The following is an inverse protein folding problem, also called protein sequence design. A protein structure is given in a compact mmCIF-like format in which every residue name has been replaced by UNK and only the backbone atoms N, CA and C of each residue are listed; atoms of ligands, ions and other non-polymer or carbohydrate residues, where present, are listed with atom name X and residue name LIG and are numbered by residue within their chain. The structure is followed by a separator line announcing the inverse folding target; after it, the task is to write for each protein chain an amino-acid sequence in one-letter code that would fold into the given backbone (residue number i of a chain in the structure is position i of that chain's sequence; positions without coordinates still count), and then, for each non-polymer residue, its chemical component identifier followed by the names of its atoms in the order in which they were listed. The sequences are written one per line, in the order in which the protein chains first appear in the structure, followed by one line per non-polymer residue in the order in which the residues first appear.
data_IF_099125759084
#
_entry.id   IF_099125759084
#
_cell.length_a   1.000
_cell.length_b   1.000
_cell.length_c   1.000
_cell.angle_alpha   90.00
_cell.angle_beta   90.00
_cell.angle_gamma   90.00
#
_symmetry.space_group_name_H-M   'P 1'
#
loop_
_entity.id
_entity.type
_entity.pdbx_description
1 polymer ?
#
# COMPACT_ATOMS: atom_id res chain seq x y z
N UNK A 1 -7.74 36.58 17.89
CA UNK A 1 -7.19 34.93 17.76
C UNK A 1 -6.09 34.50 18.74
N UNK A 2 -6.45 33.32 19.31
CA UNK A 2 -5.16 32.77 20.31
C UNK A 2 -4.55 32.01 19.02
N UNK A 3 -2.78 32.24 19.60
CA UNK A 3 -1.56 31.77 18.85
C UNK A 3 -1.28 30.71 19.58
N UNK A 4 -1.69 29.43 19.54
CA UNK A 4 -0.85 28.01 20.17
C UNK A 4 0.70 28.26 19.85
N UNK A 5 1.14 28.13 21.13
CA UNK A 5 2.48 28.88 21.26
C UNK A 5 3.03 29.77 20.89
N UNK A 6 2.01 30.73 20.95
CA UNK A 6 2.53 32.23 21.18
C UNK A 6 3.14 32.93 22.50
N UNK A 7 3.66 32.06 23.29
CA UNK A 7 4.48 32.97 24.57
C UNK A 7 6.13 32.34 24.66
N UNK A 8 6.46 33.13 24.33
CA UNK A 8 7.81 32.88 24.71
C UNK A 8 8.11 32.26 25.87
N UNK A 9 8.99 31.45 26.09
CA UNK A 9 9.58 30.85 27.32
C UNK A 9 11.05 30.89 27.58
N UNK A 10 11.29 30.87 29.05
CA UNK A 10 12.56 31.45 29.58
C UNK A 10 12.56 30.82 30.77
N UNK A 11 13.78 29.81 30.82
CA UNK A 11 14.14 28.64 32.44
C UNK A 11 15.65 28.98 32.54
N UNK A 12 16.31 29.45 33.44
CA UNK A 12 17.20 29.85 34.28
C UNK A 12 17.82 30.55 33.67
N UNK A 13 17.51 31.97 32.78
CA UNK A 13 17.82 33.17 31.97
C UNK A 13 17.97 32.58 30.52
N UNK A 14 17.63 31.38 30.03
CA UNK A 14 18.12 30.71 28.60
C UNK A 14 16.33 31.16 28.03
N UNK A 15 16.65 31.78 26.69
CA UNK A 15 15.61 31.41 25.91
C UNK A 15 15.28 30.09 25.35
N UNK A 16 14.19 29.18 25.80
CA UNK A 16 13.92 27.42 25.20
C UNK A 16 13.37 28.12 24.12
N UNK A 17 11.94 28.95 23.92
CA UNK A 17 10.87 28.93 23.06
C UNK A 17 10.90 30.45 22.60
N UNK A 18 11.42 30.79 21.36
CA UNK A 18 11.19 32.12 21.17
C UNK A 18 9.80 31.76 19.70
N UNK A 19 8.55 32.71 19.87
CA UNK A 19 7.71 32.22 18.68
C UNK A 19 7.61 33.09 17.56
N UNK A 20 8.56 33.91 17.63
CA UNK A 20 8.88 35.18 16.25
C UNK A 20 9.89 34.30 15.52
N UNK A 21 10.76 33.35 16.45
CA UNK A 21 11.88 32.56 15.38
C UNK A 21 11.89 31.03 15.01
N UNK A 22 11.04 30.15 16.04
CA UNK A 22 10.63 29.01 16.37
C UNK A 22 9.52 28.70 15.29
N UNK A 23 8.15 29.45 15.32
CA UNK A 23 6.85 29.11 14.73
C UNK A 23 7.30 29.10 12.98
N UNK A 24 7.94 30.35 12.66
CA UNK A 24 8.45 30.11 11.18
C UNK A 24 9.33 28.38 10.71
N UNK A 25 9.67 28.64 11.67
CA UNK A 25 11.18 27.52 11.82
C UNK A 25 9.74 25.79 12.06
N UNK A 26 8.89 25.73 12.30
CA UNK A 26 7.95 24.55 12.63
C UNK A 26 7.37 24.88 11.09
N UNK A 27 6.51 25.77 10.90
CA UNK A 27 5.89 25.82 9.61
C UNK A 27 7.03 25.37 8.44
N UNK A 28 8.05 25.96 8.28
CA UNK A 28 8.71 25.21 7.27
C UNK A 28 9.25 23.73 7.11
N UNK A 29 9.21 23.52 8.57
CA UNK A 29 9.27 22.35 8.31
C UNK A 29 8.39 21.45 7.95
N UNK A 30 6.99 21.87 8.54
CA UNK A 30 5.49 21.05 8.17
C UNK A 30 5.84 21.57 6.88
N UNK A 31 6.06 22.65 5.97
CA UNK A 31 5.42 22.87 4.71
C UNK A 31 6.66 21.77 3.51
N UNK A 32 7.67 21.03 4.25
CA UNK A 32 8.37 20.17 3.52
C UNK A 32 7.94 18.84 2.71
N UNK A 33 8.09 18.91 1.65
CA UNK A 33 7.40 17.89 1.02
C UNK A 33 8.14 16.79 0.30
N UNK A 34 9.49 16.68 0.44
CA UNK A 34 10.56 15.63 0.41
C UNK A 34 10.58 14.55 1.79
N UNK A 35 9.42 13.79 2.16
CA UNK A 35 9.18 13.36 3.54
C UNK A 35 9.89 11.77 3.22
N UNK A 36 10.90 11.49 3.55
CA UNK A 36 11.35 9.86 3.43
C UNK A 36 10.92 9.28 4.65
N UNK A 37 9.86 8.56 4.11
CA UNK A 37 8.96 7.47 4.25
C UNK A 37 9.63 5.68 3.84
N UNK A 38 10.18 5.18 4.73
CA UNK A 38 10.51 3.65 4.63
C UNK A 38 10.04 2.49 5.53
N UNK A 39 9.55 2.36 4.85
CA UNK A 39 8.91 0.74 5.66
C UNK A 39 10.10 -0.09 5.95
N UNK A 40 9.94 -0.74 7.25
CA UNK A 40 11.30 -1.69 7.29
C UNK A 40 10.93 -3.01 6.64
N UNK A 41 11.76 -3.36 6.20
CA UNK A 41 12.31 -4.53 5.25
C UNK A 41 12.19 -5.77 6.49
N UNK A 42 11.35 -7.04 5.93
CA UNK A 42 11.69 -8.37 6.60
C UNK A 42 11.54 -9.58 5.98
N UNK A 43 12.32 -10.32 6.87
CA UNK A 43 11.85 -11.78 6.34
C UNK A 43 10.64 -12.40 7.28
N UNK A 44 9.94 -12.35 7.01
CA UNK A 44 8.50 -12.69 8.02
C UNK A 44 8.67 -14.24 8.60
N UNK A 45 8.57 -14.05 10.05
CA UNK A 45 8.42 -15.05 10.94
C UNK A 45 7.08 -15.36 11.29
N UNK A 46 7.13 -16.37 12.17
CA UNK A 46 5.49 -16.64 12.49
C UNK A 46 5.24 -17.84 12.33
N UNK A 47 4.04 -18.34 12.17
CA UNK A 47 3.12 -19.26 11.67
C UNK A 47 3.17 -19.72 10.11
N UNK A 48 3.48 -21.07 9.58
CA UNK A 48 3.77 -20.81 8.31
C UNK A 48 2.51 -20.95 7.69
N UNK A 49 1.08 -21.14 7.96
CA UNK A 49 -0.06 -21.11 6.93
C UNK A 49 -1.15 -20.56 7.81
N UNK A 50 -2.51 -20.64 7.40
CA UNK A 50 -3.69 -20.16 8.53
C UNK A 50 -3.78 -21.75 9.03
N UNK A 51 -4.11 -21.29 10.36
CA UNK A 51 -4.04 -22.43 11.70
C UNK A 51 -5.18 -23.68 11.28
N UNK A 52 -6.48 -23.52 10.70
CA UNK A 52 -7.53 -24.24 10.11
C UNK A 52 -7.40 -24.63 8.89
N UNK A 53 -7.39 -26.11 8.66
CA UNK A 53 -6.87 -26.59 7.21
C UNK A 53 -8.36 -26.20 6.80
N UNK A 54 -8.42 -26.50 5.71
CA UNK A 54 -9.57 -26.80 4.71
C UNK A 54 -9.66 -27.97 3.97
N UNK A 55 -10.72 -28.36 3.62
CA UNK A 55 -11.32 -29.96 3.35
C UNK A 55 -10.46 -30.03 1.68
N UNK A 56 -10.57 -31.60 1.41
CA UNK A 56 -10.16 -31.97 -0.06
C UNK A 56 -10.71 -31.15 -1.22
N UNK A 57 -10.35 -31.01 -2.00
CA UNK A 57 -11.37 -30.39 -3.32
C UNK A 57 -11.67 -28.46 -2.86
N UNK A 58 -11.00 -27.54 -1.79
CA UNK A 58 -11.42 -26.73 -1.66
C UNK A 58 -10.54 -26.23 -2.37
N UNK A 59 -9.41 -26.58 -2.95
CA UNK A 59 -8.16 -25.57 -3.85
C UNK A 59 -7.18 -27.07 -4.30
N UNK A 60 -6.25 -26.88 -5.24
CA UNK A 60 -5.31 -27.08 -5.86
C UNK A 60 -4.06 -27.13 -5.30
N UNK A 61 -4.30 -25.38 -4.24
CA UNK A 61 -2.94 -25.15 -4.00
C UNK A 61 -2.54 -25.29 -2.17
N UNK A 62 -3.61 -26.31 -1.57
CA UNK A 62 -3.24 -26.30 -0.58
C UNK A 62 -2.33 -27.09 0.07
N UNK A 63 -1.23 -26.60 0.95
CA UNK A 63 -0.12 -27.76 1.30
C UNK A 63 -0.93 -28.68 1.81
N UNK A 64 -0.13 -29.37 2.08
CA UNK A 64 -0.57 -30.90 2.56
C UNK A 64 -0.75 -30.80 4.38
N UNK A 65 -1.40 -31.63 4.74
CA UNK A 65 -1.70 -31.60 6.12
C UNK A 65 0.22 -32.28 7.12
N UNK A 66 0.36 -33.30 6.06
CA UNK A 66 1.84 -34.37 6.13
C UNK A 66 2.13 -34.79 5.24
N UNK A 67 3.49 -34.62 5.13
CA UNK A 67 4.51 -35.36 4.18
C UNK A 67 3.54 -36.20 3.30
N UNK A 68 3.87 -36.54 2.03
CA UNK A 68 3.15 -37.41 1.10
C UNK A 68 1.85 -37.57 1.03
N UNK A 69 0.84 -36.66 2.06
CA UNK A 69 -0.25 -36.85 2.35
C UNK A 69 -1.32 -35.98 1.26
N UNK A 70 -2.05 -36.96 0.41
CA UNK A 70 -2.51 -36.02 -0.84
C UNK A 70 -3.77 -35.05 -0.41
N UNK A 71 -3.41 -33.85 -1.15
CA UNK A 71 -4.50 -32.90 -0.22
C UNK A 71 -6.21 -33.11 -1.23
N UNK A 72 -6.07 -33.89 -2.50
CA UNK A 72 -6.98 -33.64 -2.99
C UNK A 72 -7.84 -34.69 -2.06
N UNK A 73 -7.10 -35.90 -1.09
CA UNK A 73 -7.89 -36.91 -0.43
C UNK A 73 -8.26 -36.33 0.89
N UNK A 74 -7.39 -35.50 1.54
CA UNK A 74 -7.40 -35.41 2.87
C UNK A 74 -7.08 -33.49 3.39
N UNK A 75 -7.38 -33.15 1.95
CA UNK A 75 -7.65 -31.11 2.08
C UNK A 75 -6.31 -30.72 2.82
N UNK A 76 -5.95 -29.87 3.60
CA UNK A 76 -4.79 -28.97 3.54
C UNK A 76 -4.38 -27.71 4.39
N UNK A 77 -3.69 -26.99 4.66
CA UNK A 77 -3.39 -25.87 4.85
C UNK A 77 -3.54 -24.80 3.36
N UNK A 78 -4.23 -23.25 3.78
CA UNK A 78 -4.30 -22.11 2.88
C UNK A 78 -3.16 -21.13 3.46
N UNK A 79 -3.23 -20.36 2.41
CA UNK A 79 -2.13 -19.38 2.97
C UNK A 79 -0.85 -19.21 3.39
N UNK A 80 -0.21 -19.94 2.63
CA UNK A 80 1.16 -19.87 3.28
C UNK A 80 1.73 -18.67 3.19
N UNK A 81 2.66 -18.52 4.38
CA UNK A 81 3.31 -17.21 4.88
C UNK A 81 4.09 -17.42 3.76
N UNK A 82 4.36 -16.16 3.17
CA UNK A 82 5.58 -15.99 2.49
C UNK A 82 6.92 -15.31 3.40
N UNK A 83 8.44 -15.92 3.35
CA UNK A 83 9.30 -15.37 4.00
C UNK A 83 10.32 -14.06 3.10
N UNK A 84 10.25 -14.55 1.78
CA UNK A 84 10.77 -13.36 0.85
C UNK A 84 10.74 -13.70 -0.73
N UNK A 85 11.20 -12.50 -1.40
CA UNK A 85 10.64 -13.32 -2.72
C UNK A 85 12.52 -13.65 -3.26
N UNK A 86 12.35 -13.62 -4.85
CA UNK A 86 13.44 -13.74 -5.54
C UNK A 86 12.97 -13.28 -6.74
N UNK A 87 13.78 -12.63 -7.85
CA UNK A 87 14.13 -12.09 -9.00
C UNK A 87 13.82 -12.81 -10.22
N UNK A 88 13.34 -13.48 -10.79
CA UNK A 88 13.39 -14.43 -12.12
C UNK A 88 13.15 -13.99 -13.06
N UNK A 89 13.79 -14.44 -14.22
CA UNK A 89 13.48 -13.63 -15.82
C UNK A 89 13.84 -15.46 -16.37
N UNK A 90 12.84 -15.77 -17.44
CA UNK A 90 12.65 -16.87 -18.29
C UNK A 90 11.93 -16.00 -19.68
N UNK A 91 11.97 -17.12 -20.89
CA UNK A 91 11.27 -17.04 -22.05
C UNK A 91 10.19 -17.62 -22.44
N UNK A 92 9.34 -17.20 -22.29
CA UNK A 92 7.92 -17.91 -23.35
C UNK A 92 7.61 -17.79 -24.90
N UNK A 93 7.98 -18.96 -25.73
CA UNK A 93 8.22 -18.79 -27.10
C UNK A 93 9.13 -17.55 -27.22
N UNK A 94 8.52 -16.68 -27.97
CA UNK A 94 10.18 -15.40 -28.78
C UNK A 94 9.70 -14.60 -27.60
N UNK A 95 9.61 -14.44 -26.08
CA UNK A 95 9.22 -13.13 -25.27
C UNK A 95 10.22 -13.79 -23.96
N UNK A 96 11.19 -12.92 -23.41
CA UNK A 96 11.41 -12.59 -22.22
C UNK A 96 10.72 -12.33 -21.06
N UNK A 97 10.07 -12.66 -19.71
CA UNK A 97 9.41 -12.59 -18.67
C UNK A 97 10.07 -12.45 -18.00
N UNK A 98 9.79 -11.68 -16.82
CA UNK A 98 10.80 -10.95 -15.79
C UNK A 98 9.64 -11.10 -14.47
N UNK A 99 9.83 -11.79 -13.50
CA UNK A 99 8.90 -11.77 -12.21
C UNK A 99 9.26 -12.25 -11.39
N UNK A 100 8.67 -11.66 -10.03
CA UNK A 100 8.81 -11.67 -8.28
C UNK A 100 8.06 -12.76 -8.37
N UNK A 101 8.95 -14.01 -7.61
CA UNK A 101 9.02 -15.45 -7.44
C UNK A 101 8.39 -15.23 -5.60
N UNK A 102 7.51 -15.66 -4.93
CA UNK A 102 7.25 -15.62 -3.88
C UNK A 102 7.90 -17.36 -3.03
N UNK A 103 8.66 -17.13 -1.81
CA UNK A 103 8.92 -17.84 -1.43
C UNK A 103 8.33 -18.31 0.12
N UNK A 104 7.79 -19.62 0.38
CA UNK A 104 7.41 -19.77 1.74
C UNK A 104 8.19 -19.97 2.52
N UNK A 105 7.74 -19.67 3.97
CA UNK A 105 8.35 -19.33 5.12
C UNK A 105 8.91 -20.90 5.38
N UNK A 106 7.85 -21.98 4.60
CA UNK A 106 8.20 -23.45 5.81
C UNK A 106 9.78 -23.75 4.68
N UNK A 107 9.80 -23.43 3.50
CA UNK A 107 10.92 -23.86 2.58
C UNK A 107 11.86 -23.06 3.08
N UNK A 108 11.81 -21.70 3.18
CA UNK A 108 12.86 -20.48 3.65
C UNK A 108 14.03 -20.51 3.79
N UNK A 109 13.98 -21.37 4.64
CA UNK A 109 15.57 -22.43 4.87
C UNK A 109 16.38 -23.00 3.52
N UNK A 110 15.40 -24.11 3.21
CA UNK A 110 16.08 -25.06 2.45
C UNK A 110 16.28 -24.45 1.17
N UNK A 111 15.88 -23.45 0.87
CA UNK A 111 16.09 -22.33 -0.39
C UNK A 111 17.66 -21.84 -0.24
N UNK A 112 17.68 -20.80 1.25
CA UNK A 112 18.89 -20.60 1.54
C UNK A 112 20.03 -21.41 1.81
N UNK A 113 19.94 -22.87 1.90
CA UNK A 113 21.25 -23.57 2.56
C UNK A 113 21.48 -24.89 1.23
N UNK A 114 20.20 -25.46 0.73
CA UNK A 114 20.32 -26.47 -0.24
C UNK A 114 21.08 -25.99 -1.61
N UNK A 115 22.30 -26.19 -2.68
CA UNK A 115 22.49 -26.21 -3.60
C UNK A 115 21.45 -26.36 -4.41
N UNK A 116 20.73 -26.42 -5.68
CA UNK A 116 20.23 -26.70 -6.60
C UNK A 116 18.79 -26.50 -6.25
N UNK A 117 18.12 -26.74 -4.94
CA UNK A 117 17.21 -26.48 -4.61
C UNK A 117 16.17 -25.33 -5.09
N UNK A 118 17.03 -23.85 -4.66
CA UNK A 118 15.65 -22.60 -5.02
C UNK A 118 15.95 -22.97 -7.34
N UNK A 119 16.54 -23.73 -8.19
CA UNK A 119 16.12 -23.61 -9.33
C UNK A 119 14.72 -24.68 -9.11
N UNK A 120 14.60 -26.07 -8.53
CA UNK A 120 13.57 -27.11 -8.41
C UNK A 120 12.33 -26.16 -7.83
N UNK A 121 12.74 -24.99 -7.02
CA UNK A 121 11.29 -24.46 -6.75
C UNK A 121 10.58 -23.21 -7.08
N UNK A 122 11.89 -23.17 -7.63
CA UNK A 122 11.18 -21.57 -9.20
C UNK A 122 10.39 -22.55 -10.08
N UNK A 123 11.37 -23.63 -10.59
CA UNK A 123 10.99 -24.31 -12.37
C UNK A 123 8.99 -24.87 -11.62
N UNK A 124 8.87 -24.89 -10.99
CA UNK A 124 7.74 -25.45 -10.01
C UNK A 124 6.27 -24.51 -10.24
N UNK A 125 7.02 -23.28 -9.95
CA UNK A 125 5.87 -21.91 -9.99
C UNK A 125 6.00 -21.29 -11.19
N UNK A 126 6.83 -21.49 -12.06
CA UNK A 126 6.83 -21.14 -13.60
C UNK A 126 5.81 -21.81 -14.55
N UNK A 127 5.31 -21.18 -15.63
CA UNK A 127 4.72 -22.02 -16.68
C UNK A 127 5.34 -23.20 -17.18
N UNK A 128 4.34 -24.65 -17.65
CA UNK A 128 5.38 -25.77 -18.15
C UNK A 128 6.47 -25.18 -18.99
N UNK A 129 5.75 -24.13 -19.83
CA UNK A 129 6.28 -23.81 -21.42
C UNK A 129 7.74 -22.55 -21.28
N UNK A 130 7.93 -22.08 -20.03
CA UNK A 130 9.58 -21.47 -19.26
C UNK A 130 10.34 -22.12 -19.99
N UNK A 131 11.34 -21.41 -20.68
CA UNK A 131 12.69 -21.79 -21.01
C UNK A 131 13.73 -20.69 -20.84
N UNK A 132 14.83 -20.98 -20.88
CA UNK A 132 15.80 -19.78 -20.43
C UNK A 132 15.75 -19.10 -19.42
N UNK A 133 15.23 -19.67 -18.15
CA UNK A 133 15.58 -19.65 -16.57
C UNK A 133 16.56 -19.14 -16.08
N UNK A 134 16.85 -17.83 -15.63
CA UNK A 134 18.02 -17.27 -14.88
C UNK A 134 17.43 -16.50 -13.70
N UNK A 135 18.39 -16.33 -12.71
CA UNK A 135 18.42 -15.07 -11.57
C UNK A 135 18.73 -14.00 -11.94
N UNK A 136 18.40 -12.87 -12.30
CA UNK A 136 19.10 -11.60 -12.31
C UNK A 136 20.05 -10.87 -11.07
N UNK A 137 19.00 -11.51 -9.91
CA UNK A 137 20.02 -11.01 -8.25
C UNK A 137 20.76 -12.27 -8.43
N UNK A 138 20.95 -13.31 -9.26
CA UNK A 138 21.54 -14.22 -8.28
C UNK A 138 20.99 -15.12 -6.87
N UNK A 139 21.82 -15.11 -6.11
CA UNK A 139 21.28 -15.44 -4.74
C UNK A 139 20.55 -13.95 -3.60
N UNK A 140 20.48 -12.59 -4.55
CA UNK A 140 20.29 -11.35 -3.53
C UNK A 140 18.74 -12.19 -3.44
N UNK A 141 18.11 -12.19 -2.24
CA UNK A 141 16.49 -11.94 -2.12
C UNK A 141 16.21 -10.75 -1.80
N UNK A 142 14.95 -10.72 -2.15
CA UNK A 142 13.96 -9.15 -2.15
C UNK A 142 13.21 -9.63 -0.51
N UNK A 143 13.32 -8.96 0.16
CA UNK A 143 12.62 -8.73 1.26
C UNK A 143 11.01 -8.21 1.02
N UNK A 144 9.85 -9.01 2.61
CA UNK A 144 8.66 -8.37 2.44
C UNK A 144 9.45 -6.44 2.63
N UNK A 145 8.79 -5.97 1.98
CA UNK A 145 8.82 -4.22 1.93
C UNK A 145 9.78 -3.82 1.48
N UNK A 146 10.50 -4.47 0.49
CA UNK A 146 11.81 -3.90 -0.85
C UNK A 146 11.01 -2.84 -1.22
N UNK A 147 11.86 -1.80 -1.61
CA UNK A 147 11.45 -0.58 -2.09
C UNK A 147 11.64 -0.66 -3.76
N UNK A 148 10.78 -0.41 -5.12
CA UNK A 148 10.74 -0.19 -6.16
C UNK A 148 10.97 1.09 -6.51
N UNK A 149 11.28 1.73 -7.35
CA UNK A 149 11.14 2.66 -8.10
C UNK A 149 10.87 2.56 -9.81
N UNK A 150 9.45 2.80 -9.76
CA UNK A 150 8.68 1.94 -11.10
C UNK A 150 8.49 3.34 -12.17
N UNK A 151 9.43 3.83 -12.84
CA UNK A 151 9.58 5.14 -13.40
C UNK A 151 8.71 6.57 -12.42
N UNK A 152 9.59 6.34 -11.36
CA UNK A 152 9.28 7.43 -10.46
C UNK A 152 8.19 6.72 -9.36
N UNK A 153 7.40 5.89 -9.68
CA UNK A 153 6.72 5.25 -8.77
C UNK A 153 6.87 4.59 -7.53
N UNK A 154 6.99 5.53 -6.56
CA UNK A 154 8.05 4.54 -5.23
C UNK A 154 6.56 3.67 -4.79
N UNK A 155 7.14 2.20 -5.17
CA UNK A 155 6.19 1.04 -4.09
C UNK A 155 6.58 0.10 -3.67
N UNK A 156 6.78 -0.37 -2.72
CA UNK A 156 6.78 -1.90 -2.11
C UNK A 156 6.40 -3.22 -2.50
N UNK A 157 6.94 -4.10 -2.42
CA UNK A 157 6.39 -5.64 -2.46
C UNK A 157 5.81 -5.87 -0.70
N UNK A 158 4.60 -6.41 -0.34
CA UNK A 158 3.93 -6.29 0.18
C UNK A 158 3.85 -7.73 0.79
N UNK A 159 2.98 -8.63 0.15
CA UNK A 159 2.17 -9.81 0.27
C UNK A 159 2.49 -10.43 -1.07
N UNK A 160 1.02 -11.65 -1.16
CA UNK A 160 0.57 -11.89 -2.56
C UNK A 160 -1.08 -12.11 -2.34
N UNK A 161 -1.88 -12.22 -3.44
CA UNK A 161 -2.68 -12.54 -3.60
C UNK A 161 -3.32 -13.27 -4.46
N UNK A 162 -4.70 -13.99 -4.68
CA UNK A 162 -4.92 -15.08 -5.78
C UNK A 162 -4.26 -16.36 -5.43
N UNK A 163 -3.55 -16.52 -4.42
CA UNK A 163 -2.88 -17.77 -3.88
C UNK A 163 -1.73 -18.02 -4.19
N UNK A 164 -0.96 -16.89 -4.20
CA UNK A 164 0.33 -16.57 -4.81
C UNK A 164 0.44 -16.18 -6.14
N UNK A 165 -0.52 -16.25 -7.37
CA UNK A 165 -0.47 -15.81 -8.62
C UNK A 165 -0.26 -13.99 -8.96
N UNK A 166 -0.62 -13.63 -7.85
CA UNK A 166 -0.55 -11.98 -8.02
C UNK A 166 0.40 -11.35 -7.00
N UNK A 167 1.47 -10.52 -7.31
CA UNK A 167 1.66 -9.87 -6.34
C UNK A 167 1.01 -8.36 -5.68
N UNK A 168 1.22 -8.29 -4.23
CA UNK A 168 0.99 -7.14 -3.77
C UNK A 168 1.86 -6.52 -3.78
N UNK A 169 1.57 -5.09 -4.51
CA UNK A 169 2.72 -3.58 -4.39
C UNK A 169 1.90 -2.92 -3.53
N UNK A 170 2.24 -2.13 -2.62
CA UNK A 170 1.67 -0.91 -1.95
C UNK A 170 2.26 0.66 -2.34
N UNK A 171 2.11 1.17 -2.39
CA UNK A 171 2.09 2.92 -2.65
C UNK A 171 2.94 3.04 -1.41
N UNK A 172 4.48 3.75 -1.56
CA UNK A 172 5.07 4.51 -0.87
C UNK A 172 5.01 5.93 -1.22
N UNK A 173 3.93 6.32 -2.23
CA UNK A 173 4.34 7.96 -2.72
C UNK A 173 2.75 8.53 -1.54
N UNK A 174 3.81 9.52 -1.09
CA UNK A 174 2.73 10.25 -0.17
C UNK A 174 2.47 11.17 -1.27
N UNK A 175 0.88 11.68 -1.22
CA UNK A 175 -0.03 12.81 -1.49
C UNK A 175 0.46 14.18 -1.40
N UNK A 176 0.43 15.00 -2.37
CA UNK A 176 1.02 16.54 -1.67
C UNK A 176 -0.32 17.40 -2.05
N UNK A 177 -0.90 17.98 -0.70
CA UNK A 177 -1.64 18.68 -0.80
C UNK A 177 -1.47 20.36 -0.22
N UNK A 178 -2.29 21.67 -0.76
CA UNK A 178 -2.35 22.72 0.04
C UNK A 178 -2.49 23.08 1.28
N UNK A 179 -2.05 24.18 2.23
CA UNK A 179 -2.81 24.79 3.33
C UNK A 179 -4.31 24.34 3.21
N UNK A 180 -4.76 24.75 2.50
CA UNK A 180 -6.29 25.18 2.06
C UNK A 180 -6.98 23.14 1.98
N UNK A 181 -6.20 22.93 1.08
CA UNK A 181 -6.96 21.56 0.83
C UNK A 181 -6.63 20.75 2.51
N UNK A 182 -5.48 20.82 2.98
CA UNK A 182 -5.12 20.15 4.75
C UNK A 182 -6.06 20.63 5.44
N UNK A 183 -6.86 22.14 5.58
CA UNK A 183 -7.51 22.75 6.40
C UNK A 183 -8.92 22.34 6.30
N UNK A 184 -9.23 21.67 4.88
CA UNK A 184 -10.43 21.24 4.23
C UNK A 184 -10.39 20.03 4.80
N UNK A 185 -9.96 18.83 4.53
CA UNK A 185 -9.82 17.59 4.71
C UNK A 185 -9.96 17.69 5.84
N UNK A 186 -9.59 18.14 6.74
CA UNK A 186 -9.12 18.58 8.36
C UNK A 186 -10.68 18.91 8.55
N UNK A 187 -11.71 19.42 7.88
CA UNK A 187 -13.18 19.67 8.41
C UNK A 187 -14.03 18.46 8.02
N UNK A 188 -13.05 17.18 6.93
CA UNK A 188 -14.23 16.12 6.56
C UNK A 188 -13.52 15.25 7.62
N UNK A 189 -12.80 15.62 8.61
CA UNK A 189 -12.38 14.54 9.64
C UNK A 189 -13.16 14.89 10.91
N UNK A 190 -13.34 16.41 10.83
CA UNK A 190 -14.06 16.85 12.25
C UNK A 190 -16.02 16.17 12.02
N UNK A 191 -16.21 16.09 10.77
CA UNK A 191 -17.25 15.62 11.22
C UNK A 191 -17.53 14.24 10.45
N UNK A 192 -16.53 13.39 10.44
CA UNK A 192 -16.67 11.85 11.18
C UNK A 192 -16.70 12.11 12.55
N UNK A 193 -15.78 12.97 13.04
CA UNK A 193 -15.60 12.94 14.90
C UNK A 193 -17.19 13.52 15.56
N UNK A 194 -17.61 14.15 14.69
CA UNK A 194 -18.78 14.63 15.42
C UNK A 194 -20.15 13.32 15.24
N UNK A 195 -20.33 12.63 14.06
CA UNK A 195 -21.01 11.83 13.84
C UNK A 195 -20.94 10.86 15.01
N UNK A 196 -19.37 10.33 15.11
CA UNK A 196 -19.05 9.30 16.19
C UNK A 196 -19.89 9.37 17.23
N UNK A 197 -20.25 10.75 17.44
CA UNK A 197 -20.89 11.39 19.17
C UNK A 197 -22.40 11.69 18.28
N UNK A 198 -22.92 12.23 17.28
CA UNK A 198 -23.89 12.35 16.89
C UNK A 198 -24.42 11.59 15.75
N UNK A 199 -25.03 10.50 15.57
CA UNK A 199 -25.25 10.10 14.27
C UNK A 199 -26.11 10.21 13.40
N UNK A 200 -27.26 11.56 13.68
CA UNK A 200 -27.73 12.04 12.94
C UNK A 200 -27.54 13.81 13.06
N UNK A 201 -26.23 14.11 12.82
CA UNK A 201 -25.41 15.20 12.48
C UNK A 201 -25.35 15.25 10.87
N UNK A 202 -26.07 16.06 10.80
CA UNK A 202 -26.27 17.07 8.77
C UNK A 202 -25.37 18.05 9.53
N UNK A 203 -24.77 17.74 8.00
CA UNK A 203 -24.11 18.61 6.80
C UNK A 203 -24.77 20.11 6.71
N UNK A 204 -24.81 21.25 7.66
CA UNK A 204 -24.54 22.51 7.50
C UNK A 204 -23.72 23.54 6.35
N UNK A 205 -23.70 23.59 5.18
CA UNK A 205 -22.72 24.36 4.16
C UNK A 205 -22.28 25.61 4.96
N UNK A 206 -22.62 26.15 5.75
CA UNK A 206 -22.78 27.45 6.25
C UNK A 206 -21.59 27.72 7.45
N UNK A 207 -21.97 26.50 8.32
CA UNK A 207 -21.54 25.99 9.77
C UNK A 207 -19.99 24.38 10.21
N UNK A 208 -20.41 23.80 8.76
CA UNK A 208 -19.95 22.91 8.88
C UNK A 208 -18.13 22.92 8.70
N UNK A 209 -17.66 23.79 8.00
CA UNK A 209 -16.39 24.24 7.16
C UNK A 209 -16.66 23.31 5.84
N UNK A 210 -17.05 23.05 5.23
CA UNK A 210 -17.81 21.67 4.23
C UNK A 210 -18.84 22.46 3.24
N UNK A 211 -18.72 22.20 1.96
CA UNK A 211 -19.66 22.83 0.98
C UNK A 211 -19.30 22.20 -0.33
N UNK A 212 -20.28 21.75 -1.08
CA UNK A 212 -20.60 21.17 -2.44
C UNK A 212 -19.21 21.34 -3.35
N UNK A 213 -19.35 22.79 -3.28
CA UNK A 213 -18.24 23.55 -4.64
C UNK A 213 -16.95 23.59 -3.87
N UNK A 214 -16.74 23.02 -2.96
CA UNK A 214 -15.36 22.85 -2.15
C UNK A 214 -15.14 21.52 -2.18
N UNK A 215 -16.18 20.55 -1.60
CA UNK A 215 -16.21 19.23 -2.01
C UNK A 215 -15.83 18.61 -3.75
N UNK A 216 -16.16 19.12 -5.06
CA UNK A 216 -16.16 18.91 -6.52
C UNK A 216 -14.73 19.43 -6.32
N UNK A 217 -14.31 20.52 -5.59
CA UNK A 217 -13.01 21.21 -6.04
C UNK A 217 -11.89 19.97 -5.80
N UNK A 218 -11.76 19.49 -4.40
CA UNK A 218 -11.32 18.79 -3.92
C UNK A 218 -11.20 17.32 -4.64
N UNK A 219 -12.28 16.95 -5.45
CA UNK A 219 -12.73 15.78 -5.79
C UNK A 219 -11.80 15.79 -7.09
N UNK A 220 -11.68 17.22 -7.98
CA UNK A 220 -11.43 16.78 -9.46
C UNK A 220 -9.55 17.74 -9.00
N UNK A 221 -9.19 17.87 -7.95
CA UNK A 221 -7.62 18.03 -8.11
C UNK A 221 -7.54 16.52 -7.75
N UNK A 222 -7.63 15.92 -6.45
CA UNK A 222 -7.31 14.31 -6.36
C UNK A 222 -7.77 13.33 -7.91
N UNK A 223 -8.84 13.79 -8.83
CA UNK A 223 -8.80 13.13 -9.97
C UNK A 223 -7.65 13.78 -10.96
N UNK A 224 -6.83 15.49 -11.01
CA UNK A 224 -6.05 15.71 -11.95
C UNK A 224 -4.78 14.66 -11.10
N UNK A 225 -4.62 14.48 -9.88
CA UNK A 225 -3.29 13.58 -9.53
C UNK A 225 -3.89 12.40 -9.43
N UNK A 226 -4.57 11.74 -10.05
CA UNK A 226 -5.11 10.15 -10.22
C UNK A 226 -4.29 9.83 -11.30
N UNK A 227 -4.58 10.63 -12.23
CA UNK A 227 -4.82 10.92 -13.80
C UNK A 227 -3.89 11.42 -14.42
N UNK A 228 -3.35 12.37 -13.99
CA UNK A 228 -1.92 12.94 -14.53
C UNK A 228 -0.65 13.16 -14.09
N UNK A 229 -0.38 12.53 -12.79
CA UNK A 229 0.88 12.48 -12.38
C UNK A 229 1.41 11.16 -11.82
N UNK A 230 2.54 11.00 -11.33
CA UNK A 230 2.84 9.81 -10.98
C UNK A 230 2.29 8.88 -10.52
N UNK A 231 0.87 8.57 -9.93
CA UNK A 231 -0.01 7.87 -9.92
C UNK A 231 -0.59 7.27 -10.74
N UNK A 232 -0.42 7.45 -11.68
CA UNK A 232 -0.71 7.01 -13.25
C UNK A 232 -0.19 5.81 -13.59
N UNK A 233 1.48 5.58 -12.93
CA UNK A 233 2.34 4.74 -13.50
C UNK A 233 2.38 3.68 -12.15
N UNK A 234 0.99 3.40 -11.32
CA UNK A 234 1.00 3.13 -10.42
C UNK A 234 0.71 1.09 -10.80
N UNK A 235 1.79 0.16 -10.09
CA UNK A 235 1.84 -1.20 -10.93
C UNK A 235 0.32 -1.75 -10.65
N UNK A 236 -0.21 -1.83 -11.43
CA UNK A 236 -1.72 -2.79 -11.60
C UNK A 236 -2.61 -1.92 -11.89
N UNK A 237 -2.46 -0.23 -12.17
CA UNK A 237 -3.69 0.76 -12.34
C UNK A 237 -4.23 0.43 -12.92
N UNK A 238 -5.62 0.00 -12.77
CA UNK A 238 -6.99 0.65 -13.56
C UNK A 238 -7.78 2.13 -12.70
N UNK A 239 -6.56 2.71 -12.33
CA UNK A 239 -6.92 4.18 -11.38
C UNK A 239 -7.10 5.29 -12.24
N UNK A 240 -7.96 5.14 -13.30
CA UNK A 240 -8.25 6.05 -14.03
C UNK A 240 -9.95 6.92 -13.59
N UNK A 241 -10.07 7.93 -13.29
CA UNK A 241 -11.31 8.91 -12.79
C UNK A 241 -12.00 9.37 -14.19
N UNK A 242 -13.03 8.37 -14.88
CA UNK A 242 -13.75 9.19 -16.27
C UNK A 242 -14.44 10.46 -16.02
N UNK A 243 -14.46 11.14 -17.32
CA UNK A 243 -15.33 12.18 -16.73
C UNK A 243 -17.01 11.91 -16.72
N UNK A 244 -17.07 10.84 -16.81
CA UNK A 244 -18.53 10.75 -16.23
C UNK A 244 -19.03 10.17 -14.80
N UNK A 245 -17.37 9.61 -14.36
CA UNK A 245 -17.52 9.29 -12.69
C UNK A 245 -17.46 10.51 -11.57
N UNK A 246 -16.61 11.91 -12.87
CA UNK A 246 -16.74 13.11 -11.86
C UNK A 246 -18.18 13.48 -11.79
N UNK A 247 -19.25 13.63 -12.96
CA UNK A 247 -20.29 14.17 -13.26
C UNK A 247 -21.01 13.28 -12.23
N UNK A 248 -20.99 11.95 -12.42
CA UNK A 248 -21.87 11.20 -10.83
C UNK A 248 -21.52 11.78 -9.87
N UNK A 249 -20.21 12.34 -9.53
CA UNK A 249 -19.85 12.58 -8.05
C UNK A 249 -20.51 14.37 -7.59
N UNK A 250 -20.07 15.10 -9.12
CA UNK A 250 -21.01 16.27 -8.61
C UNK A 250 -22.41 16.63 -8.72
N UNK A 251 -23.47 15.40 -9.11
CA UNK A 251 -24.78 15.01 -8.78
C UNK A 251 -24.88 14.48 -7.48
N UNK A 252 -24.02 13.83 -6.63
CA UNK A 252 -24.18 13.55 -5.49
C UNK A 252 -24.85 14.79 -4.75
N UNK A 253 -25.61 14.17 -3.54
CA UNK A 253 -26.28 15.00 -2.58
C UNK A 253 -24.49 15.67 -1.64
N UNK A 254 -24.55 16.42 -0.89
CA UNK A 254 -23.36 16.85 0.36
C UNK A 254 -23.04 15.31 1.26
N UNK A 255 -23.89 15.16 1.43
CA UNK A 255 -24.05 13.73 2.50
C UNK A 255 -22.71 12.64 1.66
N UNK A 256 -23.55 12.27 0.35
CA UNK A 256 -22.78 11.26 -0.22
C UNK A 256 -21.26 11.54 -1.06
N UNK A 257 -21.36 13.55 -1.48
CA UNK A 257 -20.51 13.67 -1.59
C UNK A 257 -19.07 13.46 -0.87
N UNK A 258 -19.33 14.01 0.92
CA UNK A 258 -18.75 13.64 1.80
C UNK A 258 -18.26 12.09 2.02
N UNK A 259 -19.51 10.95 2.14
CA UNK A 259 -19.22 9.86 2.04
C UNK A 259 -18.01 8.97 1.07
N UNK A 260 -18.11 9.85 -0.01
CA UNK A 260 -17.05 9.86 -0.93
C UNK A 260 -15.35 10.00 -0.75
N UNK A 261 -15.71 11.24 -0.03
CA UNK A 261 -14.26 11.94 0.34
C UNK A 261 -13.74 11.90 2.00
N UNK A 262 -14.39 10.69 2.76
CA UNK A 262 -13.95 10.75 4.00
C UNK A 262 -13.21 9.93 4.15
N UNK A 263 -12.07 10.26 4.68
CA UNK A 263 -10.59 9.61 4.99
C UNK A 263 -10.69 7.93 6.16
#
# INVERSE_FOLDING_TARGET
MHILFGRKCVIDGNVIWNPEKHLPTVDRTMANVHIHLTKYQTKQKGGFFDQQPQSAGSSDSLVPLKKGLDTAKYGGYNKPTISFYVLVRYRIRKKYELTIVPVELLVANKYLSEQGYPAKHVREKLPVNAEDISFPLENRIIKVNTVFSLDGFEACVSGTSNRGSTILMRSLMTPRYTAEQIAYIKNLDNISEKRKKNPQYVIDETFSGISREKNVALFADLVNMMNGSVYSKQPGAKLGISADDQKKFEGLTIDMQYECLKI
#
